data_IF_045305850848
#
_entry.id   IF_045305850848
#
_cell.length_a   1.000
_cell.length_b   1.000
_cell.length_c   1.000
_cell.angle_alpha   90.00
_cell.angle_beta   90.00
_cell.angle_gamma   90.00
#
_symmetry.space_group_name_H-M   'P 1'
#
loop_
_entity.id
_entity.type
_entity.pdbx_description
1 polymer ?
#
# COMPACT_ATOMS: atom_id res chain seq x y z
N UNK A 1 0.67 25.69 3.34
CA UNK A 1 -0.64 24.46 2.69
C UNK A 1 0.86 23.92 2.95
N UNK A 2 0.66 22.55 4.19
CA UNK A 2 0.89 20.96 4.28
C UNK A 2 1.21 20.44 2.52
N UNK A 3 2.69 19.78 2.75
CA UNK A 3 2.33 18.91 1.11
C UNK A 3 1.65 17.82 1.04
N UNK A 4 0.78 17.59 1.43
CA UNK A 4 0.22 16.59 2.41
C UNK A 4 -1.74 17.04 2.18
N UNK A 5 -1.75 18.06 1.98
CA UNK A 5 -3.22 18.63 2.21
C UNK A 5 -4.27 17.72 1.44
N UNK A 6 -3.73 17.75 -0.31
CA UNK A 6 -4.21 17.29 -0.46
C UNK A 6 -5.11 15.40 -0.63
N UNK A 7 -4.56 15.05 0.31
CA UNK A 7 -4.85 13.67 0.75
C UNK A 7 -6.02 13.37 1.83
N UNK A 8 -6.04 14.60 2.14
CA UNK A 8 -7.16 14.77 3.72
C UNK A 8 -8.54 14.16 3.14
N UNK A 9 -9.18 12.97 3.78
CA UNK A 9 -10.15 12.62 3.45
C UNK A 9 -10.30 11.23 2.08
N UNK A 10 -9.29 11.65 1.44
CA UNK A 10 -9.00 10.66 0.34
C UNK A 10 -8.87 9.44 0.82
N UNK A 11 -9.31 8.56 -0.07
CA UNK A 11 -9.10 7.09 -0.17
C UNK A 11 -7.83 6.94 -0.63
N UNK A 12 -7.21 5.70 0.54
CA UNK A 12 -5.49 5.58 0.66
C UNK A 12 -5.74 3.99 0.85
N UNK A 13 -4.42 3.46 -0.12
CA UNK A 13 -4.00 2.04 0.32
C UNK A 13 -2.26 2.15 1.27
N UNK A 14 -2.64 2.01 1.92
CA UNK A 14 -0.99 1.28 2.34
C UNK A 14 -0.79 -0.05 2.23
N UNK A 15 0.70 0.04 1.92
CA UNK A 15 0.87 -1.15 1.14
C UNK A 15 2.36 -1.47 1.85
N UNK A 16 2.00 -2.43 3.03
CA UNK A 16 3.07 -2.76 3.89
C UNK A 16 3.88 -4.10 3.27
N UNK A 17 5.07 -3.83 3.02
CA UNK A 17 6.07 -4.91 2.27
C UNK A 17 6.93 -5.32 3.02
N UNK A 18 6.94 -6.94 3.29
CA UNK A 18 7.85 -7.49 4.57
C UNK A 18 8.90 -8.37 3.07
N UNK A 19 10.25 -7.80 3.38
CA UNK A 19 10.93 -8.90 2.27
C UNK A 19 11.20 -9.91 3.31
N UNK A 20 10.87 -11.31 2.56
CA UNK A 20 11.32 -13.02 2.89
C UNK A 20 12.47 -13.50 2.64
N UNK A 21 12.73 -13.00 1.56
CA UNK A 21 14.10 -12.95 0.60
C UNK A 21 14.56 -12.22 -0.01
N UNK A 22 15.65 -11.47 -0.25
CA UNK A 22 15.96 -10.50 -0.92
C UNK A 22 16.55 -10.73 -2.66
N UNK A 23 17.10 -12.28 -1.98
CA UNK A 23 17.88 -12.96 -3.33
C UNK A 23 17.15 -13.37 -4.40
N UNK A 24 16.13 -13.69 -3.81
CA UNK A 24 15.12 -14.26 -4.61
C UNK A 24 13.77 -13.24 -4.96
N UNK A 25 13.79 -12.14 -4.25
CA UNK A 25 12.86 -11.42 -4.62
C UNK A 25 11.74 -11.49 -4.05
N UNK A 26 11.36 -12.34 -2.89
CA UNK A 26 10.30 -12.80 -2.21
C UNK A 26 9.90 -12.15 -1.20
N UNK A 27 8.91 -11.01 -1.26
CA UNK A 27 7.90 -10.69 -0.44
C UNK A 27 6.78 -10.98 -0.07
N UNK A 28 6.17 -10.59 1.48
CA UNK A 28 5.03 -10.88 1.67
C UNK A 28 4.75 -9.02 1.87
N UNK A 29 3.59 -8.99 1.16
CA UNK A 29 2.37 -7.47 1.06
C UNK A 29 1.14 -7.57 2.02
N UNK A 30 0.43 -6.55 2.42
CA UNK A 30 -0.26 -6.80 3.11
C UNK A 30 -0.43 -4.96 2.84
N UNK A 31 -2.18 -5.22 2.44
CA UNK A 31 -2.60 -3.64 1.42
C UNK A 31 -3.68 -3.49 3.42
N UNK A 32 -3.63 -1.88 3.10
CA UNK A 32 -4.87 -1.61 4.35
C UNK A 32 -4.85 -0.28 3.90
N UNK A 33 -6.34 -0.51 3.34
CA UNK A 33 -7.37 0.58 2.73
C UNK A 33 -8.27 1.47 3.84
N UNK A 34 -8.31 2.79 3.72
CA UNK A 34 -9.04 3.81 4.81
C UNK A 34 -8.61 4.85 4.28
N UNK A 35 -9.05 6.11 5.21
CA UNK A 35 -9.45 7.33 4.32
C UNK A 35 -8.19 7.73 4.98
N UNK A 36 -7.67 8.72 4.13
CA UNK A 36 -6.39 9.35 4.97
C UNK A 36 -6.86 10.80 5.66
N UNK A 37 -5.95 10.70 6.70
CA UNK A 37 -6.08 11.49 7.93
C UNK A 37 -5.14 12.61 7.95
N UNK A 38 -4.78 13.64 8.00
CA UNK A 38 -3.48 14.80 7.86
C UNK A 38 -3.79 15.96 8.97
N UNK A 39 -2.62 15.31 9.77
CA UNK A 39 -2.92 15.93 11.45
C UNK A 39 -1.29 17.07 11.66
N UNK A 40 -1.44 18.28 11.44
CA UNK A 40 0.17 18.36 11.64
C UNK A 40 0.97 17.95 10.96
N UNK A 41 1.31 17.94 9.85
CA UNK A 41 2.28 17.20 8.85
C UNK A 41 2.50 15.45 8.45
N UNK A 42 1.35 14.96 9.67
CA UNK A 42 1.54 13.42 9.88
C UNK A 42 0.19 12.83 9.11
N UNK A 43 0.42 11.86 8.25
CA UNK A 43 -0.21 11.32 7.55
C UNK A 43 -0.79 9.64 8.21
N UNK A 44 -1.60 9.35 8.77
CA UNK A 44 -2.28 8.09 8.83
C UNK A 44 -3.66 8.04 7.96
N UNK A 45 -4.01 6.98 8.11
CA UNK A 45 -4.82 6.12 7.52
C UNK A 45 -6.00 5.22 8.25
N UNK A 46 -7.58 5.62 7.76
CA UNK A 46 -8.19 5.25 9.58
C UNK A 46 -9.13 4.42 8.45
N UNK A 47 -8.89 3.02 8.88
CA UNK A 47 -9.68 1.58 8.08
C UNK A 47 -11.34 2.35 8.66
N UNK A 48 -12.14 0.75 7.91
CA UNK A 48 -13.71 1.24 8.21
C UNK A 48 -14.05 0.92 9.45
N UNK A 49 -13.49 0.05 9.95
CA UNK A 49 -13.33 -0.61 11.45
C UNK A 49 -12.59 0.43 12.65
N UNK A 50 -12.50 1.75 12.14
CA UNK A 50 -11.96 2.62 12.89
C UNK A 50 -10.50 2.83 13.58
N UNK A 51 -9.62 1.43 12.80
CA UNK A 51 -8.00 1.47 13.24
C UNK A 51 -7.66 2.27 12.91
N UNK A 52 -6.89 2.78 13.44
CA UNK A 52 -5.71 3.86 13.11
C UNK A 52 -4.47 3.68 12.81
N UNK A 53 -3.68 3.97 11.45
CA UNK A 53 -2.30 3.20 10.92
C UNK A 53 -1.85 4.59 10.38
N UNK A 54 -0.73 4.89 11.14
CA UNK A 54 0.12 5.98 11.12
C UNK A 54 1.17 5.89 9.98
N UNK A 55 1.26 6.31 8.61
CA UNK A 55 2.35 6.43 7.67
C UNK A 55 3.67 7.21 8.11
N UNK A 56 4.82 6.01 7.94
CA UNK A 56 5.61 6.53 8.60
C UNK A 56 6.61 8.24 7.66
N UNK A 57 7.19 9.39 8.43
CA UNK A 57 7.32 10.44 7.63
C UNK A 57 8.53 9.92 6.21
N UNK A 58 9.16 8.39 6.41
CA UNK A 58 10.32 8.20 5.42
C UNK A 58 9.72 7.71 3.98
N UNK A 59 8.24 7.52 4.35
CA UNK A 59 7.40 6.92 3.23
C UNK A 59 6.08 7.81 2.52
N UNK A 60 6.63 9.26 3.16
CA UNK A 60 5.66 10.45 2.46
C UNK A 60 6.32 10.83 0.95
N UNK A 61 7.08 10.29 0.99
CA UNK A 61 8.11 11.30 -0.21
C UNK A 61 7.33 9.89 -1.55
N UNK A 62 7.11 9.12 -1.17
CA UNK A 62 6.49 7.45 -1.96
C UNK A 62 5.08 7.52 -2.22
N UNK A 63 4.17 8.60 -1.88
CA UNK A 63 2.63 8.32 -2.16
C UNK A 63 2.83 8.90 -3.72
N UNK A 64 1.82 7.73 -4.15
CA UNK A 64 1.69 7.65 -5.79
C UNK A 64 -0.01 7.56 -6.31
N UNK A 65 -0.38 8.03 -6.99
CA UNK A 65 -1.47 7.68 -7.64
C UNK A 65 -2.06 6.12 -7.70
N UNK A 66 -3.26 5.77 -8.22
CA UNK A 66 -3.77 4.59 -8.16
C UNK A 66 -3.33 3.79 -9.05
N UNK A 67 -2.78 2.62 -9.83
CA UNK A 67 -1.79 2.51 -10.92
C UNK A 67 -2.86 1.11 -11.37
N UNK A 68 -3.99 0.94 -10.95
CA UNK A 68 -4.98 0.18 -11.85
C UNK A 68 -4.92 -0.74 -11.24
N UNK A 69 -3.94 -1.48 -10.09
CA UNK A 69 -3.41 -3.09 -9.69
C UNK A 69 -5.05 -3.31 -8.76
N UNK A 70 -5.40 -4.86 -8.94
CA UNK A 70 -6.33 -5.32 -8.22
C UNK A 70 -6.20 -5.06 -6.56
N UNK A 71 -4.74 -4.98 -6.16
CA UNK A 71 -4.32 -4.69 -4.32
C UNK A 71 -4.79 -3.61 -4.03
N UNK A 72 -4.98 -2.21 -4.71
CA UNK A 72 -5.75 -0.72 -4.54
C UNK A 72 -7.10 -0.86 -4.36
N UNK A 73 -7.84 -1.54 -5.30
CA UNK A 73 -9.22 -1.38 -5.31
C UNK A 73 -9.66 -0.52 -5.55
N UNK A 74 -10.17 0.10 -4.70
CA UNK A 74 -10.90 1.81 -5.13
C UNK A 74 -9.99 3.10 -4.53
N UNK A 75 -8.93 2.64 -4.04
CA UNK A 75 -8.19 3.77 -3.54
C UNK A 75 -7.90 4.69 -4.67
N UNK A 76 -7.93 5.98 -4.25
CA UNK A 76 -7.48 7.27 -5.09
C UNK A 76 -5.89 7.37 -5.07
N UNK A 77 -5.05 7.12 -3.81
CA UNK A 77 -3.87 7.20 -4.06
C UNK A 77 -3.19 5.50 -3.18
N UNK A 78 -1.50 5.42 -3.22
CA UNK A 78 -1.46 4.58 -2.57
C UNK A 78 0.32 4.80 -1.74
N UNK A 79 0.40 4.14 -0.43
CA UNK A 79 1.95 4.71 -0.24
C UNK A 79 2.59 3.01 0.03
N UNK A 80 3.85 2.88 -0.44
CA UNK A 80 4.96 1.65 -0.01
C UNK A 80 5.10 1.53 1.49
N UNK A 81 5.07 0.46 2.41
CA UNK A 81 5.82 0.98 3.90
C UNK A 81 6.60 -0.32 3.80
N UNK A 82 7.63 -0.12 4.22
CA UNK A 82 8.97 -1.59 4.07
C UNK A 82 8.66 -2.17 5.76
N UNK A 83 8.17 -3.15 6.44
CA UNK A 83 8.32 -3.50 7.20
C UNK A 83 9.52 -4.39 7.81
N UNK A 84 9.67 -4.20 8.85
CA UNK A 84 10.65 -5.21 9.51
C UNK A 84 10.62 -6.52 9.63
N UNK A 85 11.51 -7.56 9.57
CA UNK A 85 11.58 -8.88 9.43
C UNK A 85 10.78 -9.62 10.97
N UNK A 86 10.99 -8.71 12.06
CA UNK A 86 10.45 -9.06 12.97
C UNK A 86 8.42 -8.89 13.47
N UNK A 87 8.29 -7.80 12.21
CA UNK A 87 6.35 -7.73 12.17
C UNK A 87 5.97 -8.72 11.68
N UNK A 88 5.00 -9.06 12.45
CA UNK A 88 4.06 -10.29 12.11
C UNK A 88 2.58 -9.54 11.08
N UNK A 89 2.87 -9.52 9.74
CA UNK A 89 1.84 -9.26 8.65
C UNK A 89 0.13 -9.89 9.25
N UNK A 90 -0.38 -9.59 9.23
CA UNK A 90 -1.77 -10.29 9.82
C UNK A 90 -2.28 -11.43 8.52
N UNK A 91 -2.97 -12.32 8.83
CA UNK A 91 -3.35 -13.18 8.08
C UNK A 91 -3.74 -12.72 6.54
N UNK A 92 -3.37 -12.71 5.25
CA UNK A 92 -3.71 -12.29 4.03
C UNK A 92 -5.07 -12.63 3.98
N UNK A 93 -6.33 -11.86 4.57
CA UNK A 93 -8.05 -11.75 3.67
C UNK A 93 -7.73 -11.31 2.06
N UNK A 94 -7.09 -12.25 1.54
CA UNK A 94 -7.30 -12.10 0.17
C UNK A 94 -6.58 -10.96 -0.66
N UNK A 95 -5.40 -11.29 -1.05
CA UNK A 95 -5.38 -10.78 -2.80
C UNK A 95 -4.45 -11.97 -3.67
N UNK A 96 -5.43 -13.08 -3.68
CA UNK A 96 -4.54 -14.32 -4.26
C UNK A 96 -4.38 -13.63 -6.08
N UNK A 97 -2.76 -13.98 -5.86
CA UNK A 97 -2.46 -14.30 -7.27
C UNK A 97 -2.12 -12.99 -8.18
N UNK A 98 -1.04 -12.34 -7.92
CA UNK A 98 -0.71 -11.74 -9.43
C UNK A 98 -0.23 -12.98 -10.49
N UNK A 99 -1.21 -13.78 -11.05
CA UNK A 99 -0.72 -14.83 -12.20
C UNK A 99 0.05 -13.67 -13.17
N UNK A 100 0.98 -14.69 -13.60
CA UNK A 100 2.01 -13.99 -14.72
C UNK A 100 1.22 -13.36 -15.91
N UNK A 101 1.14 -12.21 -16.71
CA UNK A 101 0.65 -12.18 -18.08
C UNK A 101 1.35 -13.26 -19.07
N UNK A 102 0.31 -14.03 -19.35
CA UNK A 102 0.90 -14.92 -20.42
C UNK A 102 1.22 -13.72 -21.98
N UNK A 103 2.51 -13.72 -22.35
CA UNK A 103 3.10 -13.41 -23.63
C UNK A 103 2.66 -14.12 -24.68
N UNK A 104 1.28 -13.73 -25.00
CA UNK A 104 1.05 -14.90 -27.06
C UNK A 104 1.79 -14.07 -27.49
N UNK A 105 2.75 -14.47 -27.91
CA UNK A 105 3.93 -13.74 -28.91
C UNK A 105 3.78 -14.62 -29.91
N UNK A 106 3.13 -14.54 -30.81
CA UNK A 106 3.04 -15.51 -32.32
C UNK A 106 2.75 -14.61 -33.33
N UNK A 107 3.48 -14.00 -33.98
CA UNK A 107 3.99 -14.11 -35.28
C UNK A 107 3.93 -15.60 -35.81
N UNK A 108 3.03 -15.87 -37.40
CA UNK A 108 2.72 -15.73 -38.30
C UNK A 108 1.68 -16.11 -39.33
#
# INVERSE_FOLDING_TARGET
MGTLDYLEGRRLCVVVVKVLDERAGRVQMQALHGRASVEHGKLAVITPDGVRFGVPNTALGNILPNDGTALLKDAEYFVLVKADAGIALGRPDACEECGEADDDHRHA
#
